data_IF_323162776460
#
_entry.id   IF_323162776460
#
_cell.length_a   1.000
_cell.length_b   1.000
_cell.length_c   1.000
_cell.angle_alpha   90.00
_cell.angle_beta   90.00
_cell.angle_gamma   90.00
#
_symmetry.space_group_name_H-M   'P 1'
#
loop_
_entity.id
_entity.type
_entity.pdbx_description
1 polymer ?
#
# COMPACT_ATOMS: atom_id res chain seq x y z
N UNK A 1 -15.08 -9.75 -19.54
CA UNK A 1 -13.94 -9.77 -20.58
C UNK A 1 -12.65 -9.97 -19.62
N UNK A 2 -11.56 -10.62 -19.64
CA UNK A 2 -10.51 -11.00 -18.51
C UNK A 2 -8.93 -9.82 -18.87
N UNK A 3 -9.17 -9.28 -17.17
CA UNK A 3 -7.61 -8.59 -16.35
C UNK A 3 -8.30 -8.79 -15.31
N UNK A 4 -7.04 -8.88 -14.55
CA UNK A 4 -5.46 -9.36 -14.39
C UNK A 4 -5.80 -10.42 -13.98
N UNK A 5 -4.25 -11.29 -13.64
CA UNK A 5 -4.50 -12.52 -13.54
C UNK A 5 -5.05 -13.63 -12.31
N UNK A 6 -5.62 -13.14 -11.82
CA UNK A 6 -6.26 -13.88 -10.68
C UNK A 6 -7.73 -13.91 -10.24
N UNK A 7 -8.53 -13.42 -10.59
CA UNK A 7 -9.98 -12.87 -10.45
C UNK A 7 -11.14 -13.16 -11.55
N UNK A 8 -11.97 -13.44 -10.85
CA UNK A 8 -13.16 -13.91 -12.08
C UNK A 8 -14.21 -13.50 -11.81
N UNK A 9 -14.85 -12.84 -12.93
CA UNK A 9 -16.27 -11.57 -12.70
C UNK A 9 -17.63 -11.93 -13.14
N UNK A 10 -18.78 -12.13 -13.03
CA UNK A 10 -19.71 -12.10 -13.54
C UNK A 10 -19.97 -10.41 -13.96
N UNK A 11 -20.74 -9.81 -15.23
CA UNK A 11 -20.92 -8.63 -15.63
C UNK A 11 -19.99 -7.54 -14.99
N UNK A 12 -18.34 -7.96 -14.86
CA UNK A 12 -17.13 -6.72 -14.50
C UNK A 12 -17.61 -6.91 -12.84
N UNK A 13 -18.36 -7.66 -12.17
CA UNK A 13 -18.20 -7.91 -10.67
C UNK A 13 -17.50 -9.01 -10.32
N UNK A 14 -16.34 -8.85 -9.21
CA UNK A 14 -15.25 -9.92 -9.13
C UNK A 14 -16.21 -11.37 -8.34
N UNK A 15 -16.61 -12.28 -8.53
CA UNK A 15 -17.40 -13.72 -7.73
C UNK A 15 -16.03 -14.70 -7.37
N UNK A 16 -15.03 -14.32 -7.29
CA UNK A 16 -14.06 -15.40 -7.03
C UNK A 16 -12.61 -14.69 -7.33
N UNK A 17 -11.88 -15.07 -6.47
CA UNK A 17 -9.89 -14.87 -6.33
C UNK A 17 -9.54 -16.21 -6.42
N UNK A 18 -8.30 -16.10 -7.52
CA UNK A 18 -7.34 -17.51 -7.34
C UNK A 18 -5.92 -17.24 -7.32
N UNK A 19 -5.43 -18.43 -7.18
CA UNK A 19 -4.00 -18.10 -7.32
C UNK A 19 -3.42 -19.68 -7.28
N UNK A 20 -1.98 -19.28 -7.57
CA UNK A 20 -1.55 -20.91 -8.24
C UNK A 20 0.16 -20.72 -7.40
N UNK A 21 0.44 -21.66 -7.14
CA UNK A 21 1.87 -22.43 -6.52
C UNK A 21 2.43 -23.56 -7.10
N UNK A 22 3.47 -23.31 -7.32
CA UNK A 22 4.27 -24.71 -8.02
C UNK A 22 5.56 -25.36 -7.17
N UNK A 23 5.69 -26.30 -6.62
CA UNK A 23 6.84 -26.95 -5.29
C UNK A 23 6.69 -28.23 -5.87
N UNK A 24 7.97 -28.30 -6.16
CA UNK A 24 8.76 -29.67 -6.91
C UNK A 24 8.09 -30.58 -7.58
N UNK A 25 7.56 -29.94 -9.33
CA UNK A 25 7.21 -30.58 -10.37
C UNK A 25 5.55 -30.52 -10.03
N UNK A 26 5.52 -29.92 -9.06
CA UNK A 26 3.38 -29.70 -8.34
C UNK A 26 2.75 -28.64 -8.42
N UNK A 27 1.69 -28.64 -8.82
CA UNK A 27 1.16 -27.29 -9.46
C UNK A 27 -0.10 -27.25 -8.11
N UNK A 28 -0.38 -26.40 -7.26
CA UNK A 28 -1.42 -26.09 -6.77
C UNK A 28 -2.48 -24.43 -6.85
N UNK A 29 -3.27 -25.16 -7.84
CA UNK A 29 -4.26 -23.65 -7.95
C UNK A 29 -5.12 -24.17 -7.16
N UNK A 30 -5.41 -22.56 -6.37
CA UNK A 30 -6.48 -23.09 -5.54
C UNK A 30 -7.37 -21.33 -5.95
N UNK A 31 -8.46 -21.42 -5.62
CA UNK A 31 -9.16 -19.90 -5.55
C UNK A 31 -10.68 -20.33 -4.61
N UNK A 32 -11.03 -19.19 -4.02
CA UNK A 32 -12.33 -18.63 -3.61
C UNK A 32 -13.21 -18.71 -4.47
N UNK A 33 -14.77 -19.26 -3.98
CA UNK A 33 -16.09 -18.74 -4.74
C UNK A 33 -17.36 -18.04 -3.72
N UNK A 34 -17.62 -17.19 -4.23
CA UNK A 34 -18.42 -16.18 -3.72
C UNK A 34 -19.64 -16.86 -3.52
N UNK A 35 -20.17 -17.21 -2.83
CA UNK A 35 -21.68 -17.97 -2.68
C UNK A 35 -22.48 -17.30 -1.88
N UNK A 36 -22.57 -16.86 -0.57
CA UNK A 36 -23.76 -15.91 0.11
C UNK A 36 -22.80 -14.83 0.31
N UNK A 37 -22.54 -13.84 0.18
CA UNK A 37 -21.39 -12.65 0.99
C UNK A 37 -22.35 -11.70 1.88
N UNK A 38 -21.52 -11.45 3.29
CA UNK A 38 -22.36 -10.90 3.58
C UNK A 38 -20.97 -9.44 4.19
N UNK A 39 -21.62 -8.43 3.63
CA UNK A 39 -20.44 -7.64 3.28
C UNK A 39 -19.93 -7.10 4.51
N UNK A 40 -21.32 -6.45 5.61
CA UNK A 40 -20.92 -6.21 6.81
C UNK A 40 -20.04 -6.98 7.68
N UNK A 41 -20.22 -8.59 7.70
CA UNK A 41 -19.20 -9.13 8.38
C UNK A 41 -18.17 -9.25 7.92
N UNK A 42 -17.98 -9.34 6.28
CA UNK A 42 -16.35 -9.16 5.72
C UNK A 42 -15.86 -8.06 5.99
N UNK A 43 -16.29 -6.58 5.85
CA UNK A 43 -15.60 -5.58 6.42
C UNK A 43 -15.37 -5.76 8.15
N UNK A 44 -16.16 -5.98 8.77
CA UNK A 44 -16.09 -5.85 10.55
C UNK A 44 -14.76 -7.17 10.61
N UNK A 45 -14.43 -7.78 9.69
CA UNK A 45 -13.46 -9.32 9.97
C UNK A 45 -12.23 -8.54 9.70
N UNK A 46 -11.75 -7.72 8.32
CA UNK A 46 -11.13 -7.21 8.05
C UNK A 46 -10.41 -5.74 8.59
N UNK A 47 -11.47 -5.41 10.33
CA UNK A 47 -11.22 -4.38 11.23
C UNK A 47 -11.28 -3.31 10.08
N UNK A 48 -11.78 -2.79 8.86
CA UNK A 48 -12.03 -1.82 8.27
C UNK A 48 -12.96 -0.68 9.31
N UNK A 49 -12.51 0.37 9.76
CA UNK A 49 -12.72 1.30 10.71
C UNK A 49 -14.53 1.08 10.58
N UNK A 50 -14.89 1.97 11.51
CA UNK A 50 -16.90 1.55 11.90
C UNK A 50 -17.18 2.82 11.38
N UNK A 51 -17.04 4.19 10.80
CA UNK A 51 -17.27 5.21 9.91
C UNK A 51 -18.12 5.00 8.70
N UNK A 52 -17.08 3.53 8.16
CA UNK A 52 -17.03 3.05 6.88
C UNK A 52 -18.69 1.48 6.57
N UNK A 53 -19.09 2.15 7.79
CA UNK A 53 -20.29 1.07 8.25
C UNK A 53 -22.09 1.80 7.18
N UNK A 54 -21.99 2.40 6.71
CA UNK A 54 -22.85 3.24 6.03
C UNK A 54 -23.33 2.30 4.71
N UNK A 55 -24.71 2.73 4.50
CA UNK A 55 -25.27 2.02 3.10
C UNK A 55 -24.83 2.41 2.00
N UNK A 56 -24.18 3.39 1.48
CA UNK A 56 -23.99 4.03 0.61
C UNK A 56 -22.84 3.19 -0.29
N UNK A 57 -21.33 2.96 1.10
CA UNK A 57 -20.59 1.96 0.85
C UNK A 57 -20.78 0.28 0.54
N UNK A 58 -21.78 -0.05 1.18
CA UNK A 58 -22.44 -1.37 0.76
C UNK A 58 -22.55 -1.29 -0.43
N UNK A 59 -23.39 -0.35 -1.10
CA UNK A 59 -23.47 -0.24 -2.37
C UNK A 59 -22.82 -0.31 -3.38
N UNK A 60 -21.59 0.24 -3.45
CA UNK A 60 -20.20 0.75 -4.19
C UNK A 60 -20.11 -0.44 -3.92
N UNK A 61 -19.52 -1.52 -3.13
CA UNK A 61 -18.86 -2.89 -2.88
C UNK A 61 -19.62 -3.64 -3.59
N UNK A 62 -21.39 -3.92 -3.98
CA UNK A 62 -21.91 -4.90 -4.61
C UNK A 62 -21.89 -4.54 -5.81
N UNK A 63 -21.29 -2.96 -6.50
CA UNK A 63 -20.71 -2.47 -7.96
C UNK A 63 -19.82 -3.43 -8.50
N UNK A 64 -18.62 -3.71 -7.51
CA UNK A 64 -17.44 -4.30 -7.65
C UNK A 64 -17.43 -5.46 -7.45
N UNK A 65 -17.95 -6.13 -6.58
CA UNK A 65 -18.39 -7.96 -6.26
C UNK A 65 -20.00 -8.42 -6.52
N UNK A 66 -19.72 -9.44 -6.65
CA UNK A 66 -21.35 -10.37 -6.62
C UNK A 66 -20.99 -11.75 -6.16
N UNK A 67 -21.72 -12.49 -5.51
CA UNK A 67 -22.09 -14.10 -4.97
C UNK A 67 -23.10 -14.79 -5.79
N UNK A 68 -23.07 -16.13 -6.49
CA UNK A 68 -24.16 -16.81 -6.15
C UNK A 68 -25.63 -16.44 -5.67
N UNK A 69 -25.73 -16.50 -4.57
CA UNK A 69 -26.79 -15.98 -4.26
C UNK A 69 -27.37 -14.77 -5.09
N UNK A 70 -26.45 -13.67 -5.61
CA UNK A 70 -27.29 -12.16 -5.41
C UNK A 70 -27.20 -12.75 -7.38
N UNK A 71 -26.87 -13.50 -7.96
CA UNK A 71 -26.90 -13.85 -9.57
C UNK A 71 -28.26 -14.70 -10.22
N UNK A 72 -27.87 -15.78 -8.77
CA UNK A 72 -29.06 -16.48 -9.04
C UNK A 72 -30.39 -16.80 -8.18
N UNK A 73 -30.36 -15.30 -7.82
CA UNK A 73 -31.82 -14.83 -6.82
C UNK A 73 -32.38 -15.78 -5.36
N UNK A 74 -31.25 -16.89 -5.42
CA UNK A 74 -31.09 -17.91 -3.71
C UNK A 74 -29.68 -18.70 -3.69
N UNK A 75 -29.63 -18.95 -3.01
CA UNK A 75 -28.13 -19.39 -2.36
C UNK A 75 -28.12 -21.49 -2.91
N UNK A 76 -27.70 -21.72 -3.89
CA UNK A 76 -27.35 -22.70 -4.22
C UNK A 76 -26.86 -23.74 -3.63
N UNK A 77 -26.82 -25.20 -3.27
CA UNK A 77 -26.99 -26.11 -2.25
C UNK A 77 -25.35 -26.44 -3.11
N UNK A 78 -24.74 -26.92 -1.46
CA UNK A 78 -22.89 -27.08 -2.05
C UNK A 78 -22.70 -28.22 -3.17
N UNK A 79 -23.36 -29.06 -2.78
CA UNK A 79 -23.22 -30.06 -3.63
C UNK A 79 -23.65 -29.92 -5.35
N UNK A 80 -24.38 -28.83 -5.75
CA UNK A 80 -24.50 -28.40 -6.80
C UNK A 80 -23.73 -27.77 -6.94
N UNK A 81 -23.10 -26.63 -6.69
CA UNK A 81 -21.76 -25.91 -6.58
C UNK A 81 -20.61 -26.61 -6.73
N UNK A 82 -20.21 -28.00 -6.15
CA UNK A 82 -19.15 -28.87 -6.51
C UNK A 82 -19.22 -29.33 -7.55
N UNK A 83 -20.07 -29.92 -7.75
CA UNK A 83 -20.67 -30.61 -9.48
C UNK A 83 -20.24 -30.02 -10.68
N UNK A 84 -20.77 -28.70 -10.87
CA UNK A 84 -20.67 -27.69 -11.78
C UNK A 84 -19.18 -27.01 -11.80
N UNK A 85 -18.52 -27.19 -10.85
CA UNK A 85 -17.15 -26.87 -10.95
C UNK A 85 -16.47 -28.15 -11.33
N UNK A 86 -16.73 -29.50 -10.81
CA UNK A 86 -16.25 -30.22 -11.20
C UNK A 86 -16.29 -31.00 -12.72
N UNK A 87 -17.41 -30.67 -13.28
CA UNK A 87 -17.76 -30.92 -14.57
C UNK A 87 -16.96 -29.67 -15.60
N UNK A 88 -17.18 -28.19 -15.08
CA UNK A 88 -16.62 -27.52 -16.18
C UNK A 88 -14.98 -27.73 -15.98
N UNK A 89 -14.37 -28.32 -14.76
CA UNK A 89 -12.46 -28.52 -14.94
C UNK A 89 -12.78 -29.66 -16.00
N UNK A 90 -13.78 -31.21 -15.89
CA UNK A 90 -13.58 -32.34 -16.73
C UNK A 90 -13.72 -31.71 -18.09
N UNK A 91 -14.85 -30.81 -18.54
CA UNK A 91 -14.48 -29.76 -19.72
C UNK A 91 -13.51 -29.42 -20.62
N UNK A 92 -12.56 -28.46 -19.30
CA UNK A 92 -11.73 -27.70 -19.84
C UNK A 92 -10.29 -28.49 -19.97
N UNK A 93 -10.49 -29.63 -18.94
CA UNK A 93 -9.15 -30.69 -19.27
C UNK A 93 -9.06 -31.94 -20.00
N UNK A 94 -10.34 -32.13 -20.24
CA UNK A 94 -11.08 -33.81 -21.01
C UNK A 94 -10.53 -34.42 -20.40
N UNK A 95 -11.04 -34.30 -18.91
CA UNK A 95 -10.62 -35.37 -17.83
C UNK A 95 -11.33 -36.26 -17.15
N UNK A 96 -11.28 -37.06 -16.47
CA UNK A 96 -12.54 -37.75 -15.49
C UNK A 96 -11.79 -37.86 -14.19
N UNK A 97 -12.74 -37.19 -13.67
CA UNK A 97 -12.20 -37.20 -12.43
C UNK A 97 -12.99 -37.97 -10.89
N UNK A 98 -12.16 -39.10 -10.92
CA UNK A 98 -12.65 -40.05 -9.60
C UNK A 98 -12.54 -39.34 -8.20
N UNK A 99 -13.28 -39.27 -7.00
CA UNK A 99 -13.33 -38.90 -5.87
C UNK A 99 -12.57 -39.78 -5.00
N UNK A 100 -11.49 -39.84 -4.35
CA UNK A 100 -10.82 -40.31 -3.67
C UNK A 100 -10.79 -39.13 -2.26
N UNK A 101 -11.13 -40.01 -1.17
CA UNK A 101 -10.78 -39.36 0.27
C UNK A 101 -8.98 -39.32 0.49
N UNK A 102 -8.51 -38.42 1.25
CA UNK A 102 -7.32 -38.77 2.16
C UNK A 102 -6.90 -40.41 2.22
N UNK A 103 -6.00 -40.57 1.95
CA UNK A 103 -5.11 -42.00 2.07
C UNK A 103 -4.70 -41.70 3.59
N UNK A 104 -4.58 -43.34 4.27
CA UNK A 104 -3.61 -42.99 5.58
C UNK A 104 -2.65 -42.32 5.68
N UNK A 105 -1.82 -42.13 4.56
CA UNK A 105 -0.70 -41.51 4.83
C UNK A 105 -1.08 -40.06 5.30
N UNK A 106 -1.98 -39.43 4.07
CA UNK A 106 -2.07 -38.05 3.83
C UNK A 106 -3.01 -37.39 5.07
N UNK A 107 -3.92 -38.68 5.52
CA UNK A 107 -4.26 -38.23 7.18
C UNK A 107 -3.67 -37.80 8.17
N UNK A 108 -2.83 -39.14 8.57
CA UNK A 108 -1.70 -39.07 8.86
C UNK A 108 -0.98 -37.82 9.19
N UNK A 109 -0.50 -37.27 8.10
CA UNK A 109 0.34 -35.76 7.59
C UNK A 109 -0.38 -34.59 7.68
N UNK A 110 -1.74 -34.71 7.60
CA UNK A 110 -2.95 -33.98 8.49
C UNK A 110 -3.18 -33.60 9.78
N UNK A 111 -3.19 -34.84 10.08
CA UNK A 111 -3.18 -34.67 11.44
C UNK A 111 -1.79 -34.41 12.42
N UNK A 112 -0.55 -34.82 12.26
CA UNK A 112 0.47 -34.25 12.15
C UNK A 112 1.02 -32.50 12.63
N UNK A 113 0.52 -32.00 11.51
CA UNK A 113 0.66 -30.91 11.20
C UNK A 113 -0.26 -29.77 10.68
N UNK A 114 -1.45 -30.83 11.31
CA UNK A 114 -2.93 -29.45 11.30
C UNK A 114 -2.82 -28.57 12.85
N UNK A 115 -2.02 -29.30 14.11
CA UNK A 115 -1.95 -28.64 15.11
C UNK A 115 -0.62 -27.16 15.05
N UNK A 116 -0.22 -27.76 14.27
CA UNK A 116 0.73 -26.53 13.66
C UNK A 116 0.61 -25.22 13.00
N UNK A 117 -0.86 -25.70 11.99
CA UNK A 117 -1.32 -24.35 11.02
C UNK A 117 -2.48 -24.11 11.85
N UNK A 118 -3.19 -24.94 12.87
CA UNK A 118 -4.00 -23.90 13.74
C UNK A 118 -3.34 -23.17 15.14
N UNK A 119 -1.62 -23.18 15.10
CA UNK A 119 -1.15 -22.37 16.53
C UNK A 119 -1.18 -21.15 15.87
N UNK A 120 -0.89 -19.87 17.28
CA UNK A 120 -0.97 -18.86 17.28
C UNK A 120 0.43 -18.50 16.41
N UNK A 121 1.58 -19.39 16.60
CA UNK A 121 2.69 -18.88 16.41
C UNK A 121 2.82 -19.01 14.78
N UNK A 122 2.31 -20.38 13.95
CA UNK A 122 2.03 -20.11 12.58
C UNK A 122 0.96 -18.85 12.08
N UNK A 123 -0.33 -19.11 12.67
CA UNK A 123 -1.02 -17.73 12.45
C UNK A 123 -1.01 -16.35 12.51
N UNK A 124 -0.01 -16.37 13.20
CA UNK A 124 0.33 -15.06 13.57
C UNK A 124 2.29 -15.20 13.01
N UNK A 125 2.37 -15.80 12.51
CA UNK A 125 4.37 -15.80 11.91
C UNK A 125 3.99 -14.73 10.65
N UNK A 126 3.83 -13.73 11.26
CA UNK A 126 4.22 -12.32 10.00
C UNK A 126 5.52 -12.03 10.73
N UNK A 127 6.15 -12.11 9.24
CA UNK A 127 7.62 -11.66 9.40
C UNK A 127 7.46 -10.04 9.51
N UNK A 128 7.87 -9.61 10.73
CA UNK A 128 7.26 -8.10 11.45
C UNK A 128 8.92 -7.58 11.30
N UNK A 129 9.90 -5.96 11.04
CA UNK A 129 10.77 -5.83 11.06
C UNK A 129 10.99 -5.97 12.83
N UNK A 130 12.30 -5.49 13.13
CA UNK A 130 13.05 -5.98 14.63
C UNK A 130 12.30 -4.59 14.88
N UNK A 131 11.81 -4.46 16.30
CA UNK A 131 11.24 -2.72 16.84
C UNK A 131 12.60 -2.20 17.04
N UNK A 132 13.40 -1.16 16.26
CA UNK A 132 14.08 -1.00 16.61
C UNK A 132 13.91 0.71 16.30
N UNK A 133 14.42 1.46 16.74
CA UNK A 133 13.89 3.21 16.19
C UNK A 133 14.85 3.85 15.06
N UNK A 134 15.79 3.06 14.77
CA UNK A 134 16.83 2.87 13.51
C UNK A 134 16.43 2.27 12.62
N UNK A 135 15.22 1.72 12.38
CA UNK A 135 14.77 1.39 11.49
C UNK A 135 14.48 2.23 9.57
N UNK A 136 14.77 1.94 8.89
CA UNK A 136 14.77 2.27 7.70
C UNK A 136 13.73 2.20 6.71
N UNK A 137 12.30 2.44 6.63
CA UNK A 137 11.15 2.33 5.94
C UNK A 137 10.27 2.49 4.92
N UNK A 138 10.51 1.95 3.74
CA UNK A 138 9.82 2.53 2.75
C UNK A 138 8.51 1.37 1.82
N UNK A 139 7.70 1.91 0.92
CA UNK A 139 6.80 1.30 0.25
C UNK A 139 6.75 1.44 -1.52
N UNK A 140 7.39 0.82 -1.97
CA UNK A 140 6.83 0.80 -3.41
C UNK A 140 5.85 0.21 -3.91
N UNK A 141 5.18 0.51 -5.22
CA UNK A 141 3.85 -0.08 -5.70
C UNK A 141 4.63 -0.96 -7.16
N UNK A 142 4.48 -1.96 -7.51
CA UNK A 142 4.70 -2.72 -8.59
C UNK A 142 3.25 -2.92 -9.34
N UNK A 143 3.29 -3.27 -10.71
CA UNK A 143 2.54 -3.78 -11.44
C UNK A 143 1.88 -5.01 -10.39
N UNK A 144 3.27 -5.61 -9.73
CA UNK A 144 2.63 -6.92 -9.46
C UNK A 144 2.46 -7.25 -8.16
N UNK A 145 2.50 -6.37 -7.71
CA UNK A 145 2.28 -6.10 -5.68
C UNK A 145 2.82 -4.66 -5.08
N UNK A 146 2.49 -4.64 -4.11
CA UNK A 146 3.46 -3.58 -3.07
C UNK A 146 4.23 -4.56 -2.55
N UNK A 147 5.82 -3.65 -2.58
CA UNK A 147 6.51 -4.24 -2.14
C UNK A 147 7.14 -3.13 -1.23
N UNK A 148 7.37 -3.56 0.44
CA UNK A 148 7.91 -3.31 1.36
C UNK A 148 9.10 -3.71 2.06
N UNK A 149 9.62 -2.55 2.12
CA UNK A 149 11.56 -2.84 2.24
C UNK A 149 11.50 -2.12 4.19
N UNK A 150 12.17 -2.93 5.02
CA UNK A 150 12.58 -2.38 6.46
C UNK A 150 14.02 -2.70 6.53
N UNK A 151 14.94 -1.94 6.52
CA UNK A 151 16.10 -2.26 6.63
C UNK A 151 16.86 -1.45 7.76
N UNK A 152 17.76 -2.06 8.25
CA UNK A 152 18.75 -0.82 9.10
C UNK A 152 20.36 -1.06 8.21
N UNK A 153 20.81 0.34 8.60
CA UNK A 153 22.07 0.72 7.70
C UNK A 153 23.19 0.72 9.23
N UNK A 154 24.51 -0.16 8.64
CA UNK A 154 25.75 0.55 9.59
C UNK A 154 26.74 1.63 8.94
N UNK A 155 26.13 3.13 9.62
CA UNK A 155 26.57 4.15 9.15
C UNK A 155 28.41 4.03 9.03
N UNK A 156 28.74 2.96 10.31
CA UNK A 156 30.42 3.25 9.96
C UNK A 156 30.76 2.25 9.04
N UNK A 157 30.23 1.41 8.54
CA UNK A 157 30.85 0.43 7.00
C UNK A 157 30.10 0.84 5.77
N UNK A 158 29.24 2.18 5.87
CA UNK A 158 28.44 2.19 4.89
C UNK A 158 27.84 0.86 4.19
N UNK A 159 27.13 0.43 4.91
CA UNK A 159 26.37 -0.70 4.76
C UNK A 159 25.55 -1.43 4.89
N UNK A 160 24.28 -2.48 4.26
CA UNK A 160 22.70 -2.85 4.77
C UNK A 160 23.44 -3.81 5.92
N UNK A 161 23.31 -3.48 7.03
CA UNK A 161 23.39 -4.76 8.28
C UNK A 161 22.06 -5.77 8.34
N UNK A 162 21.07 -4.80 7.81
CA UNK A 162 19.84 -6.30 7.86
C UNK A 162 19.08 -5.58 6.69
N UNK A 163 18.19 -6.33 6.07
CA UNK A 163 17.12 -6.35 5.11
C UNK A 163 15.80 -7.00 5.68
N UNK A 164 14.99 -6.32 5.70
CA UNK A 164 13.51 -7.55 5.38
C UNK A 164 12.82 -7.09 3.99
N UNK A 165 12.53 -7.72 3.19
CA UNK A 165 11.21 -7.63 2.22
C UNK A 165 9.77 -8.39 2.53
N UNK A 166 9.26 -7.74 2.60
CA UNK A 166 7.92 -7.96 2.48
C UNK A 166 7.21 -7.34 1.27
N UNK A 167 5.68 -7.81 1.10
CA UNK A 167 4.55 -7.43 -0.03
C UNK A 167 3.85 -8.56 -0.42
N UNK A 168 2.74 -8.00 -1.15
CA UNK A 168 1.92 -8.68 -1.99
C UNK A 168 1.83 -9.42 -3.49
N UNK A 169 3.12 -9.18 -3.25
CA UNK A 169 3.67 -9.65 -5.31
C UNK A 169 4.33 -11.11 -4.71
N UNK A 170 3.91 -11.75 -5.73
CA UNK A 170 4.30 -13.30 -6.79
C UNK A 170 5.75 -13.92 -6.64
N UNK A 171 6.57 -14.31 -6.31
CA UNK A 171 7.72 -14.80 -6.28
C UNK A 171 8.12 -16.47 -6.28
N UNK A 172 8.49 -17.16 -8.05
CA UNK A 172 8.94 -17.95 -7.94
C UNK A 172 10.43 -17.93 -8.06
N UNK A 173 11.31 -18.86 -7.22
CA UNK A 173 10.66 -19.38 -6.46
C UNK A 173 10.33 -18.52 -4.92
N UNK A 174 9.56 -18.92 -4.16
CA UNK A 174 9.48 -18.59 -2.98
C UNK A 174 10.78 -17.59 -2.15
N UNK A 175 11.84 -19.14 -1.81
CA UNK A 175 12.56 -18.61 -1.64
C UNK A 175 13.72 -17.36 -1.94
N UNK A 176 13.39 -16.74 -2.86
CA UNK A 176 14.67 -16.11 -3.53
C UNK A 176 14.05 -14.78 -2.86
N UNK A 177 13.52 -14.55 -2.64
CA UNK A 177 13.39 -13.05 -1.65
C UNK A 177 14.11 -13.51 0.09
N UNK A 178 14.06 -14.56 0.40
CA UNK A 178 15.03 -15.12 1.10
C UNK A 178 16.27 -14.59 1.00
N UNK A 179 16.67 -15.28 -1.01
CA UNK A 179 18.35 -15.84 -1.08
C UNK A 179 18.63 -13.82 -1.30
N UNK A 180 17.91 -13.46 -2.02
CA UNK A 180 18.16 -11.93 -1.98
C UNK A 180 18.60 -11.00 -0.45
N UNK A 181 17.42 -10.90 0.63
CA UNK A 181 17.69 -10.61 1.75
C UNK A 181 19.01 -10.96 2.39
N UNK A 182 19.73 -12.50 2.09
CA UNK A 182 20.89 -12.57 2.44
C UNK A 182 22.44 -11.80 1.96
N UNK A 183 21.87 -11.89 0.23
CA UNK A 183 23.15 -11.28 -0.24
C UNK A 183 23.05 -9.86 0.02
N UNK A 184 21.99 -9.27 0.09
CA UNK A 184 22.15 -7.80 0.59
C UNK A 184 22.42 -7.52 2.00
N UNK A 185 22.86 -8.81 2.66
CA UNK A 185 23.36 -8.77 4.37
C UNK A 185 24.59 -8.09 3.97
N UNK A 186 25.65 -7.02 4.66
CA UNK A 186 26.33 -6.54 4.53
C UNK A 186 27.03 -5.90 3.01
N UNK A 187 26.12 -5.68 2.19
CA UNK A 187 25.85 -5.06 1.60
C UNK A 187 26.28 -3.56 1.09
N UNK A 188 27.57 -3.03 0.68
CA UNK A 188 28.24 -1.51 0.30
C UNK A 188 26.68 -1.11 -0.05
N UNK A 189 26.72 0.29 -0.06
CA UNK A 189 25.38 0.98 -0.56
C UNK A 189 25.63 1.58 -1.62
N UNK A 190 26.77 1.77 -1.81
CA UNK A 190 27.10 1.59 -3.32
C UNK A 190 27.14 0.97 -4.46
N UNK A 191 27.04 -0.53 -3.78
CA UNK A 191 26.95 -1.44 -4.69
C UNK A 191 25.24 -2.13 -4.63
N UNK A 192 24.65 -1.57 -4.27
CA UNK A 192 23.26 -2.39 -4.19
C UNK A 192 22.53 -2.37 -5.77
N UNK A 193 22.63 -1.97 -6.31
CA UNK A 193 21.89 -2.04 -7.95
C UNK A 193 22.55 -3.01 -8.31
N UNK A 194 24.19 -3.09 -8.85
CA UNK A 194 24.93 -3.78 -9.18
C UNK A 194 24.44 -5.03 -8.40
N UNK A 195 24.36 -5.38 -7.32
CA UNK A 195 24.10 -6.62 -6.39
C UNK A 195 22.68 -7.46 -6.43
N UNK A 196 21.54 -6.21 -7.28
CA UNK A 196 20.07 -7.14 -7.45
C UNK A 196 20.44 -6.65 -8.61
N UNK A 197 20.49 -6.20 -9.44
CA UNK A 197 20.81 -6.89 -11.54
C UNK A 197 21.42 -8.11 -11.55
N UNK A 198 22.49 -8.39 -10.50
CA UNK A 198 23.54 -9.12 -10.83
C UNK A 198 22.36 -11.13 -9.91
N UNK A 199 21.65 -10.65 -9.28
CA UNK A 199 20.70 -11.46 -8.53
C UNK A 199 19.52 -11.91 -9.50
N UNK A 200 18.98 -11.13 -9.93
CA UNK A 200 18.31 -11.49 -11.16
C UNK A 200 18.71 -12.17 -11.91
N UNK A 201 20.08 -11.65 -12.31
CA UNK A 201 20.46 -11.88 -13.68
C UNK A 201 21.37 -14.03 -14.17
N UNK A 202 21.67 -14.15 -12.46
CA UNK A 202 21.91 -15.13 -11.89
C UNK A 202 20.97 -16.55 -11.44
N UNK A 203 19.81 -15.64 -10.46
CA UNK A 203 19.18 -16.84 -10.24
C UNK A 203 17.85 -16.97 -11.04
N UNK A 204 17.63 -15.72 -11.85
CA UNK A 204 16.27 -15.45 -12.89
C UNK A 204 14.69 -15.78 -12.25
N UNK A 205 14.81 -15.35 -10.96
CA UNK A 205 13.44 -15.62 -10.35
C UNK A 205 12.11 -15.08 -11.43
N UNK A 206 11.39 -15.93 -11.36
CA UNK A 206 10.18 -15.51 -11.80
C UNK A 206 9.59 -14.37 -10.83
N UNK A 207 9.23 -13.06 -11.06
CA UNK A 207 8.45 -12.34 -10.09
C UNK A 207 7.30 -11.31 -11.33
N UNK A 208 6.05 -12.05 -11.21
CA UNK A 208 4.83 -11.46 -12.49
C UNK A 208 4.52 -10.04 -12.03
N UNK A 209 5.29 -8.82 -12.98
CA UNK A 209 4.88 -7.92 -12.96
C UNK A 209 5.63 -6.88 -11.60
N UNK A 210 6.87 -7.57 -10.99
CA UNK A 210 7.85 -6.53 -10.66
C UNK A 210 9.20 -7.00 -11.12
N UNK A 211 10.16 -6.20 -11.55
CA UNK A 211 11.04 -5.88 -12.00
C UNK A 211 12.39 -5.80 -10.76
N UNK A 212 13.59 -5.57 -11.40
CA UNK A 212 14.86 -5.23 -10.45
C UNK A 212 14.43 -4.22 -10.00
N UNK A 213 14.26 -3.03 -10.66
CA UNK A 213 14.44 -1.74 -10.52
C UNK A 213 13.11 -1.05 -9.82
N UNK A 214 12.01 -2.09 -9.48
CA UNK A 214 10.99 -1.77 -8.31
C UNK A 214 12.17 -1.95 -6.84
N UNK A 215 12.61 -3.38 -6.79
CA UNK A 215 13.79 -3.50 -5.52
C UNK A 215 14.72 -2.38 -5.40
N UNK A 216 15.69 -1.76 -6.07
CA UNK A 216 16.36 -0.75 -6.03
C UNK A 216 15.82 0.46 -5.80
N UNK A 217 14.83 0.57 -6.21
CA UNK A 217 14.09 1.95 -5.83
C UNK A 217 13.00 1.79 -4.58
N UNK A 218 12.73 0.79 -4.41
CA UNK A 218 12.12 0.47 -2.92
C UNK A 218 13.58 1.14 -1.80
N UNK A 219 14.52 0.02 -2.03
CA UNK A 219 15.79 0.19 -0.93
C UNK A 219 16.40 1.26 -1.14
N UNK A 220 16.63 1.98 -1.94
CA UNK A 220 17.18 3.46 -2.29
C UNK A 220 16.07 4.42 -1.24
N UNK A 221 14.81 4.60 -1.57
CA UNK A 221 13.93 5.19 -0.75
C UNK A 221 13.98 5.22 0.41
N UNK A 222 14.14 3.60 0.66
CA UNK A 222 14.41 3.35 2.50
C UNK A 222 15.97 4.34 3.12
N UNK A 223 16.66 4.53 2.17
CA UNK A 223 18.06 5.11 2.40
C UNK A 223 18.18 6.61 3.14
N UNK A 224 17.40 6.95 1.52
CA UNK A 224 17.40 8.09 1.34
C UNK A 224 16.89 9.14 2.71
N UNK A 225 16.03 7.96 3.59
CA UNK A 225 15.50 8.63 4.96
C UNK A 225 16.51 9.11 5.72
N UNK A 226 17.68 8.27 5.80
CA UNK A 226 19.27 8.97 6.51
C UNK A 226 19.41 10.01 6.71
N UNK A 227 19.19 10.33 5.20
CA UNK A 227 19.69 12.14 4.76
C UNK A 227 18.45 13.26 4.95
N UNK A 228 17.23 12.62 5.59
CA UNK A 228 16.32 13.70 6.41
C UNK A 228 16.81 14.01 8.17
N UNK A 229 17.86 13.04 8.04
CA UNK A 229 18.02 12.92 9.44
C UNK A 229 19.05 14.46 9.63
N UNK A 230 19.41 14.91 9.15
CA UNK A 230 20.25 16.39 8.83
C UNK A 230 19.17 17.46 8.78
N UNK A 231 17.54 16.97 8.64
CA UNK A 231 16.85 18.11 9.11
C UNK A 231 16.43 18.09 10.72
N UNK A 232 17.39 17.54 11.23
CA UNK A 232 16.83 17.39 13.44
C UNK A 232 15.65 16.33 13.43
N UNK A 233 15.53 15.58 12.02
CA UNK A 233 14.18 14.56 12.40
C UNK A 233 14.86 13.12 12.99
N UNK A 234 13.88 12.30 13.70
CA UNK A 234 14.43 11.31 14.54
C UNK A 234 14.54 10.06 13.25
N UNK A 235 15.02 8.64 13.01
CA UNK A 235 14.51 8.13 12.10
C UNK A 235 13.28 8.01 12.19
N UNK A 236 12.50 7.51 12.75
CA UNK A 236 11.06 6.95 13.17
C UNK A 236 10.42 8.24 12.33
N UNK A 237 10.64 9.57 12.83
CA UNK A 237 10.22 10.58 11.81
C UNK A 237 10.20 10.98 10.40
N UNK A 238 11.52 10.00 10.28
CA UNK A 238 12.23 10.61 8.32
C UNK A 238 11.18 9.32 7.87
N UNK A 239 10.95 8.62 8.56
CA UNK A 239 9.75 7.51 7.67
C UNK A 239 8.11 8.23 7.95
N UNK A 240 7.83 9.09 8.41
CA UNK A 240 6.74 9.42 7.44
C UNK A 240 6.96 10.31 6.49
N UNK A 241 8.16 10.89 6.18
CA UNK A 241 8.00 11.42 5.08
C UNK A 241 8.75 10.84 3.55
N UNK A 242 7.54 11.08 2.62
CA UNK A 242 8.03 10.75 1.06
C UNK A 242 8.79 12.19 0.57
N UNK A 243 9.43 11.29 -0.68
CA UNK A 243 10.25 12.28 -1.39
C UNK A 243 10.22 12.13 -2.92
N UNK A 244 9.50 13.36 -3.40
CA UNK A 244 9.43 13.14 -4.97
C UNK A 244 10.43 14.30 -5.49
N UNK A 245 11.14 13.41 -6.29
CA UNK A 245 12.35 13.79 -7.26
C UNK A 245 12.91 14.49 -6.19
N UNK A 246 14.22 15.80 -6.61
CA UNK A 246 15.15 16.24 -5.64
C UNK A 246 14.89 17.28 -4.98
N UNK A 247 14.07 16.39 -3.86
CA UNK A 247 12.95 17.20 -2.58
C UNK A 247 13.82 17.88 -1.87
N UNK A 248 14.71 16.93 -1.01
CA UNK A 248 15.95 17.79 0.04
C UNK A 248 16.79 18.79 -0.84
N UNK A 249 17.06 19.05 -1.79
CA UNK A 249 18.34 20.07 -2.49
C UNK A 249 17.40 21.12 -2.73
N UNK A 250 16.08 21.28 -2.81
CA UNK A 250 15.01 22.22 -3.15
C UNK A 250 14.08 22.68 -2.17
N UNK A 251 14.61 22.19 -0.66
CA UNK A 251 13.78 22.25 0.11
C UNK A 251 14.21 23.76 0.55
N UNK A 252 14.85 24.68 0.56
CA UNK A 252 15.11 25.93 0.96
C UNK A 252 14.45 26.96 -0.13
N UNK A 253 13.99 26.20 -1.20
CA UNK A 253 13.30 27.16 -2.51
C UNK A 253 11.92 26.71 -2.14
N UNK A 254 11.61 26.12 -1.44
CA UNK A 254 9.90 25.71 -0.85
C UNK A 254 8.69 26.88 -0.36
N UNK A 255 7.75 26.90 -1.39
CA UNK A 255 7.05 28.64 -0.77
C UNK A 255 5.71 27.88 -0.40
N UNK A 256 5.40 26.93 -1.01
CA UNK A 256 4.29 26.57 -0.85
C UNK A 256 3.81 25.00 0.02
N UNK A 257 2.90 25.10 1.02
CA UNK A 257 2.15 23.94 2.22
C UNK A 257 0.69 23.29 1.49
N UNK A 258 1.05 22.06 0.98
CA UNK A 258 -0.19 21.58 0.20
C UNK A 258 -0.85 20.07 2.12
N UNK A 259 -2.29 20.94 2.04
CA UNK A 259 -2.91 20.42 3.33
C UNK A 259 -4.10 19.67 2.73
N UNK A 260 -4.23 18.25 3.72
CA UNK A 260 -5.39 17.80 3.09
C UNK A 260 -7.14 18.25 3.26
N UNK A 261 -7.85 18.34 2.76
CA UNK A 261 -8.97 18.50 3.76
C UNK A 261 -9.51 17.58 4.64
N UNK A 262 -8.89 16.43 4.21
CA UNK A 262 -9.55 14.99 5.54
C UNK A 262 -9.25 15.48 6.60
N UNK A 263 -7.70 16.20 7.05
CA UNK A 263 -7.44 16.71 8.23
C UNK A 263 -8.33 17.47 9.06
N UNK A 264 -8.91 18.09 8.15
CA UNK A 264 -10.18 19.45 8.96
C UNK A 264 -11.33 18.39 9.83
N UNK A 265 -11.80 19.03 10.34
CA UNK A 265 -12.73 18.10 11.31
C UNK A 265 -14.18 18.00 10.42
N UNK A 266 -14.73 16.86 10.60
CA UNK A 266 -15.90 16.66 9.90
C UNK A 266 -17.05 17.80 9.79
N UNK A 267 -17.27 18.29 10.59
CA UNK A 267 -18.01 19.53 11.14
C UNK A 267 -17.91 20.90 10.98
N UNK A 268 -16.74 21.21 10.18
CA UNK A 268 -15.85 22.10 9.67
C UNK A 268 -16.37 23.00 8.59
N UNK A 269 -17.02 23.97 8.55
CA UNK A 269 -17.67 24.88 7.37
C UNK A 269 -16.89 25.00 6.37
N UNK A 270 -15.62 25.33 6.68
CA UNK A 270 -14.61 25.26 6.25
C UNK A 270 -13.52 24.00 4.75
N UNK A 271 -14.71 23.12 5.57
CA UNK A 271 -13.73 21.57 4.82
C UNK A 271 -13.38 21.46 3.32
N UNK A 272 -14.42 21.95 2.68
CA UNK A 272 -14.11 21.93 1.68
C UNK A 272 -13.60 22.87 0.90
N UNK A 273 -13.01 23.94 1.46
CA UNK A 273 -12.61 25.61 0.62
C UNK A 273 -11.12 25.45 0.59
N UNK A 274 -10.46 25.76 -0.09
CA UNK A 274 -9.34 25.86 -0.50
C UNK A 274 -8.29 27.10 0.32
N UNK A 275 -9.10 27.54 1.18
CA UNK A 275 -8.60 28.54 2.11
C UNK A 275 -9.07 27.95 3.78
N UNK A 276 -8.18 28.62 4.96
CA UNK A 276 -8.79 28.56 6.25
C UNK A 276 -8.16 29.47 7.29
N UNK A 277 -9.55 30.06 7.79
CA UNK A 277 -9.26 30.88 8.92
C UNK A 277 -8.41 30.61 10.03
N UNK A 278 -8.11 30.27 9.74
CA UNK A 278 -7.32 29.29 11.12
C UNK A 278 -7.54 29.39 12.65
N UNK A 279 -8.86 28.89 12.70
CA UNK A 279 -9.48 28.80 13.72
C UNK A 279 -8.98 28.13 15.14
N UNK A 280 -8.00 27.19 15.06
CA UNK A 280 -7.27 25.93 15.85
C UNK A 280 -8.22 25.19 16.18
N UNK A 281 -9.21 24.91 15.86
CA UNK A 281 -9.93 24.06 16.20
C UNK A 281 -9.71 22.24 15.92
N UNK A 282 -8.46 22.11 14.52
CA UNK A 282 -8.08 21.35 13.77
C UNK A 282 -6.56 21.25 13.76
N UNK A 283 -5.65 20.34 12.96
CA UNK A 283 -4.34 19.79 13.15
C UNK A 283 -3.98 21.16 12.11
N UNK A 284 -5.00 21.05 10.45
CA UNK A 284 -5.44 21.75 9.57
C UNK A 284 -4.81 23.47 9.98
N UNK A 285 -5.78 24.13 10.76
CA UNK A 285 -5.77 25.52 11.12
C UNK A 285 -4.47 25.90 11.85
N UNK A 286 -3.85 24.86 12.82
CA UNK A 286 -2.86 25.48 13.41
C UNK A 286 -1.48 25.76 12.29
N UNK A 287 -1.53 24.10 11.07
CA UNK A 287 -0.35 24.01 10.14
C UNK A 287 -0.66 24.92 9.15
N UNK A 288 -1.46 26.12 9.13
CA UNK A 288 -1.94 27.07 8.05
C UNK A 288 -1.24 28.09 8.79
N UNK A 289 -1.52 28.74 10.43
CA UNK A 289 -0.81 29.26 11.42
C UNK A 289 1.04 29.50 11.19
N UNK A 290 1.53 28.25 10.74
CA UNK A 290 2.92 27.37 10.65
C UNK A 290 3.56 27.79 9.74
N UNK A 291 2.64 27.79 8.56
CA UNK A 291 2.81 27.86 6.93
C UNK A 291 3.34 29.27 7.02
N UNK A 292 2.28 30.16 7.30
CA UNK A 292 2.39 31.99 7.16
C UNK A 292 3.11 31.84 7.95
N UNK A 293 3.83 31.56 8.96
CA UNK A 293 4.83 32.03 9.76
C UNK A 293 6.28 31.96 9.40
N UNK A 294 6.25 30.65 8.64
CA UNK A 294 7.28 30.69 7.81
C UNK A 294 7.46 31.10 6.25
N UNK A 295 6.70 32.06 5.96
CA UNK A 295 6.13 33.45 4.98
C UNK A 295 5.93 31.90 3.84
N UNK A 296 5.26 30.88 3.79
CA UNK A 296 4.88 30.15 3.22
C UNK A 296 3.44 29.98 3.03
N UNK A 297 2.80 30.01 1.29
CA UNK A 297 1.17 29.59 1.04
C UNK A 297 0.69 28.53 1.56
N UNK A 298 -0.06 28.23 2.41
CA UNK A 298 -0.80 27.05 2.35
C UNK A 298 -2.24 27.12 1.68
N UNK A 299 -2.57 25.77 0.97
CA UNK A 299 -3.28 25.46 -0.05
C UNK A 299 -4.32 24.28 0.68
N UNK A 300 -5.16 24.33 0.57
CA UNK A 300 -6.25 23.26 1.46
C UNK A 300 -6.52 22.26 -0.16
N UNK A 301 -5.91 21.11 -0.55
CA UNK A 301 -6.29 20.10 -1.39
C UNK A 301 -7.47 19.43 -1.11
N UNK A 302 -8.96 19.65 -1.61
CA UNK A 302 -10.03 19.10 -1.50
C UNK A 302 -10.60 17.94 -2.27
N UNK A 303 -10.21 17.35 -3.31
CA UNK A 303 -10.08 16.24 -4.04
C UNK A 303 -9.12 15.53 -5.31
N UNK A 304 -8.87 15.00 -5.56
CA UNK A 304 -7.81 14.38 -6.55
C UNK A 304 -7.65 15.17 -7.81
N UNK A 305 -8.58 15.58 -7.98
CA UNK A 305 -8.57 16.51 -9.12
C UNK A 305 -8.21 18.04 -9.18
N UNK A 306 -8.42 18.07 -7.72
CA UNK A 306 -8.53 19.68 -7.20
C UNK A 306 -6.53 19.54 -6.92
N UNK A 307 -6.22 18.37 -6.78
CA UNK A 307 -4.62 18.16 -6.59
C UNK A 307 -3.82 18.71 -7.76
N UNK A 308 -4.44 17.73 -9.05
CA UNK A 308 -3.81 17.95 -10.16
C UNK A 308 -4.23 19.33 -10.80
N UNK A 309 -5.21 19.89 -10.77
CA UNK A 309 -5.23 21.34 -11.26
C UNK A 309 -4.34 22.26 -10.38
N UNK A 310 -4.12 22.15 -9.55
CA UNK A 310 -3.24 23.15 -8.00
C UNK A 310 -1.79 22.66 -8.50
N UNK A 311 -1.15 21.44 -8.48
CA UNK A 311 -0.43 21.42 -8.97
C UNK A 311 0.48 22.19 -10.64
N UNK A 312 -0.33 21.97 -11.69
CA UNK A 312 -0.66 22.66 -12.40
C UNK A 312 -0.07 23.64 -12.73
N UNK A 313 -1.26 24.45 -11.89
CA UNK A 313 -0.88 25.96 -11.84
C UNK A 313 0.18 26.44 -10.59
N UNK A 314 0.62 25.75 -9.95
CA UNK A 314 2.23 25.82 -9.00
C UNK A 314 2.96 26.15 -10.31
N UNK A 315 3.03 24.57 -11.13
CA UNK A 315 4.02 24.91 -12.42
C UNK A 315 4.35 26.07 -13.36
N UNK A 316 2.81 26.62 -13.53
CA UNK A 316 2.66 27.16 -14.43
C UNK A 316 3.12 28.86 -13.47
N UNK A 317 3.05 29.01 -12.45
CA UNK A 317 3.23 29.89 -11.46
C UNK A 317 5.01 29.67 -11.09
N UNK A 318 5.59 28.89 -12.11
CA UNK A 318 7.28 28.59 -11.56
C UNK A 318 7.34 28.19 -10.27
N UNK A 319 6.50 27.46 -9.65
CA UNK A 319 7.00 27.11 -8.68
C UNK A 319 8.03 25.70 -8.69
N UNK A 320 9.13 25.45 -7.98
CA UNK A 320 9.81 24.42 -8.22
C UNK A 320 9.60 23.22 -7.04
N UNK A 321 9.15 23.35 -6.05
CA UNK A 321 9.33 22.66 -4.72
C UNK A 321 7.90 23.13 -4.07
N UNK A 322 7.38 22.15 -3.16
CA UNK A 322 6.03 22.15 -2.50
C UNK A 322 6.50 21.27 -0.90
N UNK A 323 5.74 21.67 0.08
CA UNK A 323 5.49 20.82 0.85
C UNK A 323 4.10 20.13 1.04
N UNK A 324 3.82 18.54 1.29
CA UNK A 324 2.00 18.57 1.41
C UNK A 324 1.98 17.52 2.48
N UNK A 325 1.13 17.36 2.89
CA UNK A 325 0.80 16.11 3.58
C UNK A 325 -0.28 15.38 3.01
N UNK A 326 -0.34 13.75 3.24
CA UNK A 326 -1.13 12.67 2.28
C UNK A 326 -0.74 11.66 3.12
N UNK A 327 -1.75 10.70 3.16
CA UNK A 327 -1.67 9.58 3.35
C UNK A 327 -0.79 8.40 2.92
N UNK A 328 -0.37 7.21 3.21
CA UNK A 328 0.34 6.48 2.34
C UNK A 328 -0.84 5.54 1.44
N UNK A 329 -1.47 5.16 1.34
CA UNK A 329 -2.09 4.49 0.30
C UNK A 329 -2.68 5.51 -0.49
N UNK A 330 -2.74 7.06 -0.69
CA UNK A 330 -2.95 8.15 -1.52
C UNK A 330 -1.60 8.22 -2.16
N UNK A 331 -0.10 8.22 -1.32
CA UNK A 331 0.75 8.83 -2.26
C UNK A 331 1.23 7.70 -2.60
N UNK A 332 1.05 5.84 -2.19
CA UNK A 332 1.33 4.97 -3.22
C UNK A 332 0.58 4.97 -4.21
N UNK A 333 -0.39 5.13 -4.39
CA UNK A 333 -1.40 5.11 -5.64
C UNK A 333 -1.23 6.13 -7.04
N UNK A 334 -0.57 7.47 -6.20
CA UNK A 334 -0.69 8.58 -7.18
C UNK A 334 0.62 9.39 -6.97
N UNK A 335 1.85 8.27 -6.68
CA UNK A 335 2.96 8.42 -6.92
C UNK A 335 3.73 8.95 -8.38
N UNK A 336 3.22 8.43 -9.31
CA UNK A 336 3.58 8.32 -11.28
C UNK A 336 2.97 9.90 -11.31
N UNK A 337 1.87 10.40 -10.44
CA UNK A 337 1.08 11.90 -10.51
C UNK A 337 1.87 12.84 -9.98
N UNK A 338 2.34 12.87 -9.03
CA UNK A 338 2.86 13.95 -8.32
C UNK A 338 4.79 13.73 -8.96
N UNK A 339 5.46 12.70 -9.59
CA UNK A 339 6.74 12.53 -10.25
C UNK A 339 6.51 13.34 -11.15
N UNK A 340 4.91 12.86 -12.64
CA UNK A 340 5.16 13.61 -13.85
C UNK A 340 4.37 15.34 -13.62
N UNK A 341 4.56 16.16 -12.34
CA UNK A 341 3.93 17.04 -12.37
C UNK A 341 5.44 17.97 -12.56
N UNK A 342 6.22 17.37 -12.31
CA UNK A 342 7.89 17.74 -12.57
C UNK A 342 8.28 19.02 -11.34
N UNK A 343 7.60 18.80 -10.44
CA UNK A 343 8.53 19.76 -9.45
C UNK A 343 8.41 19.00 -8.17
N UNK A 344 9.55 19.04 -7.53
CA UNK A 344 10.16 18.76 -5.94
C UNK A 344 8.87 18.76 -4.91
N UNK A 345 8.79 17.39 -4.25
CA UNK A 345 8.15 17.48 -2.96
C UNK A 345 8.52 16.62 -1.70
N UNK A 346 7.81 17.03 -0.68
CA UNK A 346 8.58 16.66 0.43
C UNK A 346 6.98 16.64 1.02
N UNK A 347 6.33 15.24 1.30
CA UNK A 347 5.16 14.64 1.56
C UNK A 347 5.07 14.39 3.43
N UNK A 348 4.57 14.42 4.48
CA UNK A 348 4.53 14.00 4.93
C UNK A 348 3.15 13.43 5.47
N UNK A 349 3.54 11.99 5.97
CA UNK A 349 2.48 11.06 6.05
C UNK A 349 1.42 11.60 7.41
N UNK A 350 0.53 11.37 7.23
CA UNK A 350 -0.69 11.61 8.75
C UNK A 350 -1.55 10.47 9.26
N UNK A 351 -1.86 10.97 10.35
CA UNK A 351 -2.14 9.62 11.14
C UNK A 351 -3.37 9.21 10.78
N UNK A 352 -3.52 8.27 11.11
CA UNK A 352 -5.30 7.76 11.02
C UNK A 352 -5.85 6.80 9.78
N UNK A 353 -6.34 6.15 9.61
CA UNK A 353 -7.11 5.50 8.60
C UNK A 353 -8.04 6.12 7.86
N UNK A 354 -6.84 6.23 6.69
CA UNK A 354 -6.70 7.01 5.26
C UNK A 354 -7.70 6.62 4.52
N UNK A 355 -9.18 7.54 3.41
CA UNK A 355 -9.53 7.44 2.51
C UNK A 355 -9.56 6.31 1.45
N UNK A 356 -8.55 5.43 1.72
CA UNK A 356 -8.07 4.47 1.08
C UNK A 356 -8.16 3.23 1.91
N UNK A 357 -7.72 3.25 2.87
CA UNK A 357 -7.59 2.80 4.16
C UNK A 357 -9.46 2.03 3.94
N UNK A 358 -10.11 3.30 4.31
CA UNK A 358 -11.09 2.94 4.16
C UNK A 358 -12.22 2.65 2.89
N UNK A 359 -11.66 2.16 1.57
CA UNK A 359 -12.11 2.01 0.26
C UNK A 359 -13.12 2.88 -0.08
N UNK A 360 -13.19 4.45 0.23
CA UNK A 360 -13.86 5.57 -0.17
C UNK A 360 -13.08 6.14 -0.75
N UNK A 361 -12.30 6.05 -1.85
CA UNK A 361 -11.58 7.13 -2.69
C UNK A 361 -12.74 7.64 -3.80
N UNK A 362 -13.90 7.03 -4.11
CA UNK A 362 -15.07 7.87 -5.24
C UNK A 362 -15.54 9.03 -4.58
N UNK A 363 -15.99 9.02 -2.77
CA UNK A 363 -15.72 9.86 -1.97
C UNK A 363 -14.95 10.68 -1.84
N UNK A 364 -13.86 10.62 -1.95
CA UNK A 364 -12.70 11.09 -1.58
C UNK A 364 -12.25 12.07 -2.71
N UNK A 365 -12.77 11.47 -3.92
CA UNK A 365 -12.59 11.88 -5.14
C UNK A 365 -13.36 13.54 -5.45
N UNK A 366 -15.06 12.84 -5.00
CA UNK A 366 -15.78 13.84 -4.87
C UNK A 366 -15.70 14.87 -3.49
N UNK A 367 -15.37 14.64 -2.81
CA UNK A 367 -15.16 15.54 -2.04
C UNK A 367 -15.93 15.48 -0.55
N UNK A 368 -16.58 14.21 -0.38
CA UNK A 368 -17.92 13.89 0.42
C UNK A 368 -16.92 13.01 1.68
N UNK A 369 -15.71 12.69 1.93
CA UNK A 369 -15.30 12.10 2.56
C UNK A 369 -15.16 12.39 4.09
N UNK A 370 -15.93 11.56 4.95
CA UNK A 370 -16.24 12.31 6.57
C UNK A 370 -15.42 11.81 7.51
N UNK A 371 -14.40 10.95 6.95
CA UNK A 371 -13.44 10.62 8.50
C UNK A 371 -12.80 11.76 8.51
N UNK A 372 -11.66 11.48 9.85
CA UNK A 372 -10.57 12.63 10.72
C UNK A 372 -9.74 12.27 10.74
N UNK A 373 -8.91 12.58 9.81
CA UNK A 373 -6.72 12.38 9.95
C UNK A 373 -6.68 13.48 10.89
N UNK A 374 -5.36 12.99 11.19
CA UNK A 374 -4.53 14.26 11.97
C UNK A 374 -2.98 14.52 11.35
N UNK A 375 -2.57 15.49 11.34
CA UNK A 375 -1.30 16.13 10.48
C UNK A 375 0.09 15.81 11.61
N UNK A 376 0.89 15.20 11.55
CA UNK A 376 1.94 15.30 12.56
C UNK A 376 2.44 16.23 12.24
N UNK A 377 2.40 17.57 13.39
CA UNK A 377 2.41 18.79 13.26
C UNK A 377 4.35 19.24 13.65
N UNK A 378 4.85 18.46 14.36
CA UNK A 378 5.79 18.35 14.80
C UNK A 378 7.03 17.94 14.24
N UNK A 379 6.66 16.78 13.04
CA UNK A 379 7.69 16.98 11.95
C UNK A 379 7.04 17.95 10.67
N UNK A 380 6.11 18.74 10.92
CA UNK A 380 5.88 19.36 9.85
C UNK A 380 6.65 20.85 10.43
N UNK A 381 7.14 21.00 11.64
CA UNK A 381 7.75 22.08 11.76
C UNK A 381 8.69 21.69 11.87
N UNK A 382 9.59 20.85 12.26
CA UNK A 382 10.58 20.75 11.73
C UNK A 382 11.26 20.60 10.39
N UNK A 383 10.54 20.06 9.53
CA UNK A 383 10.67 20.63 8.31
C UNK A 383 11.08 22.01 7.71
N UNK A 384 9.93 22.29 8.55
CA UNK A 384 9.93 23.95 8.11
C UNK A 384 10.88 24.69 8.56
N UNK A 385 11.41 24.38 10.05
CA UNK A 385 12.29 25.06 10.78
C UNK A 385 14.11 24.63 9.63
N UNK A 386 14.31 23.47 9.48
CA UNK A 386 15.27 23.02 8.53
C UNK A 386 15.85 24.32 7.36
N UNK A 387 14.50 24.53 7.03
CA UNK A 387 14.72 25.41 5.36
C UNK A 387 15.54 26.73 5.23
N UNK A 388 15.72 27.24 6.55
CA UNK A 388 16.52 28.20 6.84
C UNK A 388 17.77 28.66 6.44
#
# INVERSE_FOLDING_TARGET
SFRPVNDIEVEGRKISGTGGTEVRGAFLFQGTLLVDLDLQVMLRALRIPTEKLKDKEIDSLKERMTCLKWELGHMPPIEVVKNAIKTGFSRAFGAEFAVEGLSRWEQNYLDKHLKKFQSTDWIYKVRRPLKDEHLLYSVNKAPGGLIRVSLLADDARDCIKVILITGDFFSYPRRAILDLEARMKNCPIGKIEETIRSFFDEVKPEMPGVTPDNFIAAIQEALQKRDLTSLGLSVEEANHIYMVNDALEQLPETSVVLLPYCAKLASCEYRYDKDCISCGGCTVGVAYELARNHNMEPITIVSFEDLQTTLDHMKRRGIKSYLGCCCDPFFVKHREDFEKAGMSGILINIENTSCYDLDQEKAAKEGTFGGETKLKLDVLEKVLDSRK
#
